data_IF_374666932503
#
_entry.id   IF_374666932503
#
_cell.length_a   1.000
_cell.length_b   1.000
_cell.length_c   1.000
_cell.angle_alpha   90.00
_cell.angle_beta   90.00
_cell.angle_gamma   90.00
#
_symmetry.space_group_name_H-M   'P 1'
#
loop_
_entity.id
_entity.type
_entity.pdbx_description
1 polymer ?
#
# COMPACT_ATOMS: atom_id res chain seq x y z
N UNK A 1 -29.71 -17.12 48.95
CA UNK A 1 -28.57 -17.11 48.75
C UNK A 1 -27.51 -16.95 47.83
N UNK A 2 -26.98 -16.03 48.40
CA UNK A 2 -26.26 -15.10 46.81
C UNK A 2 -24.72 -15.04 47.10
N UNK A 3 -23.80 -15.46 46.50
CA UNK A 3 -22.30 -15.13 46.99
C UNK A 3 -21.97 -14.06 46.15
N UNK A 4 -21.47 -13.10 46.94
CA UNK A 4 -20.83 -11.70 46.27
C UNK A 4 -19.56 -11.77 46.40
N UNK A 5 -18.80 -11.86 45.21
CA UNK A 5 -17.36 -11.92 44.74
C UNK A 5 -16.71 -10.22 44.39
N UNK A 6 -16.23 -10.28 45.71
CA UNK A 6 -15.57 -8.93 45.85
C UNK A 6 -14.14 -9.35 45.11
N UNK A 7 -13.89 -8.42 43.91
CA UNK A 7 -12.47 -8.13 43.43
C UNK A 7 -11.82 -6.99 44.74
N UNK A 8 -11.12 -7.52 45.22
CA UNK A 8 -9.95 -6.83 45.76
C UNK A 8 -8.69 -6.32 44.89
N UNK A 9 -8.46 -5.26 44.53
CA UNK A 9 -7.65 -4.52 43.92
C UNK A 9 -6.34 -5.27 44.59
N UNK A 10 -5.59 -5.83 44.29
CA UNK A 10 -4.06 -6.09 44.59
C UNK A 10 -3.40 -5.06 44.36
N UNK A 11 -3.27 -4.03 45.36
CA UNK A 11 -1.70 -2.92 44.57
C UNK A 11 -0.77 -3.54 45.06
N UNK A 12 -0.17 -4.37 43.78
CA UNK A 12 0.94 -4.71 44.06
C UNK A 12 2.19 -3.46 44.36
N UNK A 13 2.60 -3.21 45.23
CA UNK A 13 3.51 -2.26 45.13
C UNK A 13 4.81 -2.14 44.86
N UNK A 14 5.37 -1.64 43.95
CA UNK A 14 6.18 -1.81 42.90
C UNK A 14 7.42 -1.11 43.58
N UNK A 15 8.28 -1.81 44.21
CA UNK A 15 9.68 -0.96 44.60
C UNK A 15 9.90 0.05 44.47
N UNK A 16 10.15 1.57 44.77
CA UNK A 16 10.75 2.55 44.01
C UNK A 16 11.93 2.26 43.62
N UNK A 17 12.96 1.90 43.63
CA UNK A 17 14.32 1.33 43.67
C UNK A 17 14.06 0.11 42.04
N UNK A 18 12.80 -0.43 42.21
CA UNK A 18 12.53 -1.54 40.52
C UNK A 18 12.05 -0.74 39.87
N UNK A 19 10.93 0.40 40.14
CA UNK A 19 10.46 1.89 39.10
C UNK A 19 11.58 2.64 38.19
N UNK A 20 12.10 2.91 39.61
CA UNK A 20 13.77 3.71 39.31
C UNK A 20 14.87 2.81 37.87
N UNK A 21 14.58 1.54 37.59
CA UNK A 21 15.54 1.02 37.04
C UNK A 21 15.37 0.63 35.97
N UNK A 22 13.47 0.43 35.69
CA UNK A 22 13.15 0.42 35.06
C UNK A 22 13.04 1.79 34.20
N UNK A 23 12.22 2.44 34.63
CA UNK A 23 12.30 3.77 33.58
C UNK A 23 13.54 4.19 33.20
N UNK A 24 15.17 4.45 33.96
CA UNK A 24 16.20 4.46 33.94
C UNK A 24 16.78 3.40 32.09
N UNK A 25 15.93 1.95 32.37
CA UNK A 25 16.18 1.20 30.99
C UNK A 25 15.40 1.70 29.79
N UNK A 26 13.89 2.36 30.19
CA UNK A 26 13.37 2.59 29.09
C UNK A 26 13.82 4.12 28.55
N UNK A 27 14.37 4.89 29.40
CA UNK A 27 14.94 6.18 29.26
C UNK A 27 15.91 5.93 28.35
N UNK A 28 16.80 4.90 28.37
CA UNK A 28 18.26 4.83 27.80
C UNK A 28 17.73 3.98 26.67
N UNK A 29 17.28 2.82 26.54
CA UNK A 29 16.28 2.23 25.04
C UNK A 29 15.78 3.96 23.79
N UNK A 30 14.98 4.74 24.97
CA UNK A 30 14.39 5.83 24.10
C UNK A 30 15.24 6.78 23.42
N UNK A 31 16.37 7.06 24.45
CA UNK A 31 18.12 7.47 23.21
C UNK A 31 18.57 7.17 22.65
N UNK A 32 18.91 5.71 22.75
CA UNK A 32 19.45 5.22 21.88
C UNK A 32 18.16 5.09 20.29
N UNK A 33 16.96 4.57 20.49
CA UNK A 33 16.05 4.88 19.35
C UNK A 33 16.36 6.15 18.75
N UNK A 34 16.07 7.49 19.48
CA UNK A 34 16.53 8.56 18.79
C UNK A 34 17.70 9.00 17.92
N UNK A 35 19.06 8.22 18.75
CA UNK A 35 19.96 8.44 18.21
C UNK A 35 20.22 7.45 16.91
N UNK A 36 19.95 6.34 16.93
CA UNK A 36 19.32 5.83 15.85
C UNK A 36 18.68 6.29 14.77
N UNK A 37 17.60 6.92 14.70
CA UNK A 37 16.66 7.51 13.62
C UNK A 37 17.28 8.57 13.30
N UNK A 38 18.02 9.67 14.00
CA UNK A 38 18.82 10.40 13.55
C UNK A 38 19.26 9.95 12.56
N UNK A 39 20.66 9.02 12.85
CA UNK A 39 21.64 8.51 12.33
C UNK A 39 21.25 7.95 10.91
N UNK A 40 20.54 7.37 11.17
CA UNK A 40 19.74 6.05 9.76
C UNK A 40 18.48 7.21 8.68
N UNK A 41 18.14 7.92 9.62
CA UNK A 41 17.47 9.21 8.59
C UNK A 41 17.77 8.77 7.40
N UNK A 42 16.97 8.78 6.25
CA UNK A 42 17.50 9.17 4.52
C UNK A 42 17.24 10.51 4.48
N UNK A 43 18.80 11.30 3.97
CA UNK A 43 18.96 12.40 3.44
C UNK A 43 17.77 12.71 2.27
N UNK A 44 17.60 13.21 2.01
CA UNK A 44 16.99 14.21 0.33
C UNK A 44 17.37 13.76 -0.72
N UNK A 45 18.62 14.04 -0.15
CA UNK A 45 19.68 14.07 -1.35
C UNK A 45 20.04 12.29 -2.01
N UNK A 46 20.15 11.38 -0.53
CA UNK A 46 20.05 10.37 -0.96
C UNK A 46 19.23 9.75 -1.58
N UNK A 47 17.83 10.02 -1.06
CA UNK A 47 16.47 9.37 -1.67
C UNK A 47 16.83 10.05 -3.22
N UNK A 48 17.40 11.07 -3.86
CA UNK A 48 17.12 11.73 -4.81
C UNK A 48 18.05 10.38 -5.84
N UNK A 49 19.42 10.37 -5.21
CA UNK A 49 20.40 9.81 -5.49
C UNK A 49 20.48 8.30 -5.83
N UNK A 50 19.70 7.37 -4.37
CA UNK A 50 20.44 6.39 -4.65
C UNK A 50 18.79 5.26 -4.88
N UNK A 51 17.59 6.00 -4.58
CA UNK A 51 16.36 5.03 -5.18
C UNK A 51 16.59 5.16 -6.71
N UNK A 52 16.71 4.12 -7.27
CA UNK A 52 16.85 4.20 -8.90
C UNK A 52 15.20 4.19 -9.27
N UNK A 53 14.92 4.82 -9.60
CA UNK A 53 13.49 5.14 -10.18
C UNK A 53 13.44 4.22 -11.30
N UNK A 54 12.75 2.98 -11.15
CA UNK A 54 12.32 2.32 -12.78
C UNK A 54 11.74 3.73 -13.73
N UNK A 55 12.50 4.10 -14.50
CA UNK A 55 12.11 5.02 -15.55
C UNK A 55 10.82 4.74 -16.90
N UNK A 56 10.08 5.25 -16.11
CA UNK A 56 8.95 4.60 -17.44
C UNK A 56 9.43 5.15 -18.62
N UNK A 57 9.69 4.01 -19.73
CA UNK A 57 10.18 4.18 -21.17
C UNK A 57 9.58 5.14 -21.90
N UNK A 58 10.16 6.12 -22.52
CA UNK A 58 9.46 6.85 -23.37
C UNK A 58 8.84 6.61 -23.98
N UNK A 59 7.55 7.02 -24.37
CA UNK A 59 5.94 6.36 -25.10
C UNK A 59 5.54 5.41 -24.23
N UNK A 60 5.68 4.87 -23.18
CA UNK A 60 4.92 4.35 -22.18
C UNK A 60 4.03 5.13 -21.00
N UNK A 61 2.61 5.64 -21.03
CA UNK A 61 1.51 6.16 -20.59
C UNK A 61 0.97 5.17 -19.77
N UNK A 62 0.71 5.08 -18.93
CA UNK A 62 -0.66 4.03 -18.25
C UNK A 62 -1.74 5.62 -18.10
N UNK A 63 -2.85 5.16 -18.12
CA UNK A 63 -4.37 6.01 -18.44
C UNK A 63 -5.11 5.03 -17.78
N UNK A 64 -6.33 5.58 -17.59
CA UNK A 64 -7.64 5.14 -16.99
C UNK A 64 -8.53 5.05 -18.53
N UNK A 65 -9.50 4.10 -18.46
CA UNK A 65 -9.97 3.70 -19.66
C UNK A 65 -11.36 2.81 -18.99
N UNK A 66 -12.50 3.34 -19.66
CA UNK A 66 -13.85 2.35 -19.11
C UNK A 66 -14.36 1.71 -20.34
N UNK A 67 -14.70 0.47 -20.41
CA UNK A 67 -15.01 -0.95 -20.99
C UNK A 67 -16.44 -0.50 -21.70
N UNK A 68 -16.32 -0.33 -22.94
CA UNK A 68 -17.43 -0.13 -23.58
C UNK A 68 -18.34 -1.46 -24.19
N UNK A 69 -17.46 -1.96 -24.87
CA UNK A 69 -17.81 -3.40 -25.22
C UNK A 69 -16.81 -4.96 -24.43
N UNK A 70 -17.62 -6.16 -24.77
CA UNK A 70 -16.35 -6.78 -24.16
C UNK A 70 -16.83 -8.37 -25.17
N UNK A 71 -15.73 -8.69 -26.01
CA UNK A 71 -16.02 -10.08 -26.92
C UNK A 71 -14.79 -10.72 -27.01
N UNK A 72 -15.79 -12.25 -26.89
CA UNK A 72 -14.81 -13.37 -26.60
C UNK A 72 -14.22 -13.98 -28.12
N UNK A 73 -13.37 -13.05 -28.78
CA UNK A 73 -12.54 -13.33 -29.88
C UNK A 73 -11.18 -13.41 -29.67
N UNK A 74 -9.98 -14.10 -29.39
CA UNK A 74 -9.30 -14.34 -30.59
C UNK A 74 -9.12 -15.58 -31.18
N UNK A 75 -9.81 -15.59 -32.28
CA UNK A 75 -9.72 -16.08 -33.24
C UNK A 75 -8.28 -16.17 -34.07
N UNK A 76 -7.08 -17.04 -33.82
CA UNK A 76 -6.22 -17.20 -34.63
C UNK A 76 -4.52 -17.19 -34.25
N UNK A 77 -4.47 -16.36 -32.50
CA UNK A 77 -3.04 -15.72 -32.17
C UNK A 77 -2.25 -16.84 -31.20
N UNK A 78 -2.60 -17.98 -30.54
CA UNK A 78 -2.24 -18.84 -29.47
C UNK A 78 -2.25 -20.22 -30.24
N UNK A 79 -1.38 -20.98 -30.46
CA UNK A 79 -0.44 -21.98 -30.46
C UNK A 79 -1.68 -22.59 -29.46
N UNK A 80 -2.09 -24.24 -29.55
CA UNK A 80 -2.79 -24.83 -28.47
C UNK A 80 -1.91 -25.63 -27.61
N UNK A 81 -0.49 -25.58 -27.42
CA UNK A 81 0.23 -25.70 -26.66
C UNK A 81 -0.26 -25.36 -25.23
N UNK A 82 -0.64 -24.84 -24.42
CA UNK A 82 -0.61 -24.34 -23.54
C UNK A 82 -2.01 -24.16 -23.03
N UNK A 83 -3.04 -24.59 -22.66
CA UNK A 83 -4.48 -24.57 -21.89
C UNK A 83 -5.43 -24.37 -22.51
N UNK A 84 -6.52 -24.39 -22.32
CA UNK A 84 -7.43 -23.28 -22.78
C UNK A 84 -7.50 -21.77 -21.68
N UNK A 85 -6.63 -20.98 -22.51
CA UNK A 85 -6.30 -19.08 -22.09
C UNK A 85 -7.74 -18.51 -22.70
N UNK A 86 -8.91 -18.14 -21.59
CA UNK A 86 -9.81 -17.34 -21.79
C UNK A 86 -9.10 -16.29 -22.47
N UNK A 87 -9.74 -15.69 -23.61
CA UNK A 87 -9.18 -14.31 -24.40
C UNK A 87 -10.43 -13.61 -24.93
N UNK A 88 -10.21 -12.53 -24.37
CA UNK A 88 -11.25 -11.69 -24.34
C UNK A 88 -10.93 -10.26 -24.78
N UNK A 89 -11.51 -9.57 -25.60
CA UNK A 89 -10.93 -8.47 -26.77
C UNK A 89 -11.76 -7.40 -25.93
N UNK A 90 -11.50 -5.99 -25.08
CA UNK A 90 -12.37 -5.56 -24.62
C UNK A 90 -12.11 -3.71 -25.69
N UNK A 91 -13.45 -3.25 -26.21
CA UNK A 91 -13.47 -1.69 -26.47
C UNK A 91 -13.46 -1.09 -25.60
N UNK A 92 -12.55 0.01 -25.08
CA UNK A 92 -12.58 0.82 -23.92
C UNK A 92 -12.88 2.17 -24.29
N UNK A 93 -12.94 3.17 -23.56
CA UNK A 93 -13.15 4.67 -24.07
C UNK A 93 -11.72 5.06 -23.10
N UNK A 94 -10.80 5.66 -23.60
CA UNK A 94 -9.47 6.35 -22.74
C UNK A 94 -10.09 7.27 -22.45
N UNK A 95 -9.65 7.52 -21.09
CA UNK A 95 -10.02 8.79 -20.18
C UNK A 95 -9.11 10.14 -20.07
N UNK A 96 -7.95 9.72 -20.30
CA UNK A 96 -6.66 10.43 -20.44
C UNK A 96 -5.12 10.38 -21.51
N UNK A 97 -4.47 11.79 -21.64
CA UNK A 97 -3.19 10.50 -22.12
C UNK A 97 -3.84 11.43 -23.76
N UNK A 98 -2.81 11.19 -25.08
CA UNK A 98 -2.65 11.35 -26.28
C UNK A 98 -3.83 11.05 -26.89
N UNK A 99 -4.93 10.15 -26.93
CA UNK A 99 -6.10 9.51 -27.21
C UNK A 99 -7.42 9.79 -26.23
N UNK A 100 -7.33 10.65 -25.21
CA UNK A 100 -8.62 10.77 -24.28
C UNK A 100 -9.75 11.13 -25.50
N UNK A 101 -10.99 10.36 -25.06
CA UNK A 101 -12.15 10.20 -25.93
C UNK A 101 -12.51 9.21 -26.85
N UNK A 102 -11.25 8.70 -27.03
CA UNK A 102 -11.07 7.61 -28.36
C UNK A 102 -11.50 6.56 -27.80
N UNK A 103 -11.98 5.52 -28.39
CA UNK A 103 -12.34 4.03 -28.38
C UNK A 103 -11.40 3.08 -29.28
N UNK A 104 -10.69 2.19 -28.45
CA UNK A 104 -9.47 1.40 -28.43
C UNK A 104 -9.79 0.50 -28.10
N UNK A 105 -9.33 -0.58 -28.98
CA UNK A 105 -9.40 -2.37 -28.68
C UNK A 105 -7.96 -2.82 -27.53
N UNK A 106 -8.31 -3.45 -26.54
CA UNK A 106 -7.62 -4.10 -25.87
C UNK A 106 -7.36 -5.51 -25.59
N UNK A 107 -6.12 -6.31 -25.83
CA UNK A 107 -6.50 -7.90 -25.54
C UNK A 107 -6.19 -8.07 -24.54
N UNK A 108 -6.95 -8.84 -23.98
CA UNK A 108 -6.93 -9.22 -22.45
C UNK A 108 -6.95 -10.83 -21.97
N UNK A 109 -6.07 -11.60 -22.02
CA UNK A 109 -5.76 -12.94 -21.63
C UNK A 109 -5.06 -13.33 -20.15
N UNK A 110 -5.55 -14.59 -19.96
CA UNK A 110 -4.97 -15.28 -18.63
C UNK A 110 -5.74 -14.99 -17.38
N UNK A 111 -4.91 -14.47 -15.90
CA UNK A 111 -6.24 -14.29 -14.66
C UNK A 111 -7.21 -13.20 -15.38
N UNK A 112 -6.43 -12.28 -15.59
CA UNK A 112 -7.24 -10.83 -15.80
C UNK A 112 -8.72 -10.86 -17.00
N UNK A 113 -8.48 -12.32 -18.00
CA UNK A 113 -9.69 -12.73 -18.57
C UNK A 113 -10.97 -13.54 -17.92
N UNK A 114 -10.61 -13.82 -16.54
CA UNK A 114 -11.27 -14.50 -15.66
C UNK A 114 -11.87 -13.51 -14.24
N UNK A 115 -11.57 -12.89 -14.67
CA UNK A 115 -12.03 -11.48 -13.67
C UNK A 115 -13.21 -11.15 -13.49
N UNK A 116 -13.94 -11.67 -14.56
CA UNK A 116 -15.13 -11.41 -14.33
C UNK A 116 -15.61 -9.86 -14.97
N UNK A 117 -14.67 -9.19 -15.94
CA UNK A 117 -14.96 -7.82 -15.99
C UNK A 117 -15.96 -7.23 -17.31
N UNK A 118 -17.23 -6.52 -16.63
CA UNK A 118 -17.76 -5.96 -17.42
C UNK A 118 -17.79 -4.62 -17.87
N UNK A 119 -18.93 -4.63 -19.30
CA UNK A 119 -18.99 -3.19 -19.74
C UNK A 119 -19.79 -2.45 -18.52
N UNK A 120 -18.83 -1.23 -18.25
CA UNK A 120 -18.85 0.20 -17.34
C UNK A 120 -17.64 0.16 -16.46
N UNK A 121 -16.92 -1.14 -15.94
CA UNK A 121 -15.91 -1.45 -15.18
C UNK A 121 -14.83 -0.10 -16.03
N UNK A 122 -14.26 0.20 -15.01
CA UNK A 122 -13.24 1.09 -15.01
C UNK A 122 -11.66 0.64 -14.78
N UNK A 123 -11.08 0.50 -15.44
CA UNK A 123 -9.43 -0.16 -15.81
C UNK A 123 -8.38 0.49 -16.16
N UNK A 124 -7.13 0.45 -16.06
CA UNK A 124 -6.35 1.23 -16.02
C UNK A 124 -5.21 0.49 -17.35
N UNK A 125 -4.82 0.40 -18.00
CA UNK A 125 -4.28 0.37 -19.82
C UNK A 125 -3.04 1.00 -19.83
N UNK A 126 -2.42 1.00 -19.87
CA UNK A 126 -0.82 1.16 -20.46
C UNK A 126 -0.98 1.24 -21.94
N UNK A 127 -0.91 2.04 -23.01
CA UNK A 127 -0.30 2.93 -24.08
C UNK A 127 1.58 2.72 -24.31
N UNK A 128 1.69 1.93 -25.35
CA UNK A 128 3.43 1.82 -25.61
C UNK A 128 3.39 1.97 -26.75
N UNK A 129 4.12 3.43 -27.61
CA UNK A 129 4.55 3.92 -28.53
C UNK A 129 4.97 3.16 -29.23
N UNK A 130 4.76 1.98 -30.44
CA UNK A 130 5.78 1.35 -31.48
C UNK A 130 6.16 1.97 -32.53
N UNK A 131 6.96 1.31 -33.40
CA UNK A 131 6.52 1.83 -35.13
C UNK A 131 5.78 1.79 -35.77
N UNK A 132 4.81 0.58 -35.67
CA UNK A 132 4.15 0.22 -36.45
C UNK A 132 2.42 0.97 -35.45
N UNK A 133 2.58 1.89 -34.90
CA UNK A 133 0.95 2.47 -33.95
C UNK A 133 1.25 2.19 -32.39
N UNK A 134 0.49 2.82 -31.76
CA UNK A 134 0.33 2.61 -30.37
C UNK A 134 -0.27 1.34 -29.58
N UNK A 135 0.39 0.54 -29.07
CA UNK A 135 -0.25 -0.66 -28.67
C UNK A 135 -1.25 -0.12 -27.31
N UNK A 136 -1.70 -1.26 -26.95
CA UNK A 136 -2.73 -0.69 -25.59
C UNK A 136 -2.32 -1.93 -24.86
N UNK A 137 -2.61 -2.30 -23.65
CA UNK A 137 -2.37 -3.62 -22.92
C UNK A 137 -3.28 -3.22 -21.47
N UNK A 138 -3.63 -4.21 -21.05
CA UNK A 138 -4.41 -3.98 -19.61
C UNK A 138 -3.29 -4.38 -18.66
N UNK A 139 -3.48 -2.89 -17.44
CA UNK A 139 -2.69 -2.91 -16.69
C UNK A 139 -3.18 -3.37 -14.89
N UNK A 140 -4.40 -3.10 -15.51
CA UNK A 140 -5.34 -3.15 -14.01
C UNK A 140 -6.59 -3.04 -13.83
N UNK A 141 -7.52 -2.57 -12.43
CA UNK A 141 -8.07 -2.00 -12.25
C UNK A 141 -7.83 -0.84 -10.89
N UNK A 142 -8.57 -0.04 -10.98
CA UNK A 142 -8.35 1.35 -10.21
C UNK A 142 -9.34 0.66 -8.69
N UNK A 143 -8.67 0.07 -7.67
CA UNK A 143 -9.06 -0.08 -6.01
C UNK A 143 -8.80 0.95 -5.48
N UNK A 144 -8.00 2.54 -5.83
CA UNK A 144 -8.22 3.49 -5.12
C UNK A 144 -9.28 3.80 -4.25
N UNK A 145 -10.38 4.04 -5.31
CA UNK A 145 -11.96 4.64 -4.73
C UNK A 145 -12.46 3.55 -3.75
N UNK A 146 -12.35 2.20 -3.87
CA UNK A 146 -13.07 0.56 -2.75
C UNK A 146 -11.93 1.02 -1.39
N UNK A 147 -10.58 0.99 -1.60
CA UNK A 147 -10.04 1.43 -0.81
C UNK A 147 -9.84 2.15 0.45
N UNK A 148 -10.20 3.88 -0.65
CA UNK A 148 -10.97 4.57 0.38
C UNK A 148 -11.90 4.80 1.14
N UNK A 149 -13.12 3.86 0.53
CA UNK A 149 -14.27 3.87 1.27
C UNK A 149 -14.08 3.05 2.55
N UNK A 150 -13.82 2.19 1.88
CA UNK A 150 -13.50 0.80 3.13
C UNK A 150 -12.32 1.73 4.27
N UNK A 151 -11.46 2.40 4.06
CA UNK A 151 -10.74 3.01 5.02
C UNK A 151 -11.39 4.40 5.48
N UNK A 152 -12.32 4.97 4.92
CA UNK A 152 -13.13 5.44 5.90
C UNK A 152 -14.36 4.79 6.70
N UNK A 153 -14.66 3.64 6.39
CA UNK A 153 -15.65 3.20 6.85
C UNK A 153 -15.11 2.69 8.38
N UNK A 154 -14.07 1.77 8.20
CA UNK A 154 -12.71 1.53 9.00
C UNK A 154 -12.88 2.60 10.50
N UNK A 155 -12.32 4.52 10.12
CA UNK A 155 -12.25 4.87 10.60
C UNK A 155 -13.14 5.53 11.86
N UNK A 156 -14.33 5.40 10.98
CA UNK A 156 -15.77 5.66 11.34
C UNK A 156 -16.01 4.35 12.23
N UNK A 157 -16.01 3.18 12.29
CA UNK A 157 -16.54 2.01 13.10
C UNK A 157 -15.17 2.19 14.25
N UNK A 158 -13.82 2.56 14.17
CA UNK A 158 -12.96 2.86 15.43
C UNK A 158 -13.48 3.60 16.34
N UNK A 159 -13.93 4.90 15.67
CA UNK A 159 -14.67 6.27 16.52
C UNK A 159 -15.74 5.80 17.34
N UNK A 160 -16.61 5.28 16.95
CA UNK A 160 -17.69 4.83 17.17
C UNK A 160 -17.29 3.38 18.31
N UNK A 161 -16.74 2.95 18.35
CA UNK A 161 -16.54 1.75 18.86
C UNK A 161 -15.64 2.36 20.34
N UNK A 162 -14.74 3.37 20.05
CA UNK A 162 -13.44 3.49 21.22
C UNK A 162 -13.57 5.05 21.37
N UNK A 163 -14.40 5.74 20.05
CA UNK A 163 -14.65 7.55 20.98
C UNK A 163 -13.02 8.03 21.24
N UNK A 164 -13.08 8.47 22.42
CA UNK A 164 -11.57 9.20 22.66
C UNK A 164 -10.36 8.21 22.77
N UNK A 165 -10.53 7.10 23.06
CA UNK A 165 -9.60 5.48 22.79
C UNK A 165 -9.20 5.88 21.05
N UNK A 166 -10.67 5.77 20.44
CA UNK A 166 -10.24 5.09 19.07
C UNK A 166 -9.52 6.43 17.96
N UNK A 167 -9.80 7.64 18.57
CA UNK A 167 -8.75 8.87 17.95
C UNK A 167 -6.87 8.38 18.29
N UNK A 168 -6.56 8.73 19.56
CA UNK A 168 -5.23 7.31 20.10
C UNK A 168 -5.04 7.14 18.99
N UNK A 169 -5.43 5.42 18.71
CA UNK A 169 -5.38 4.75 17.73
C UNK A 169 -4.92 5.11 16.60
N UNK A 170 -6.10 5.84 16.16
CA UNK A 170 -5.87 6.32 14.78
C UNK A 170 -4.67 7.09 14.53
N UNK A 171 -4.39 7.63 15.57
CA UNK A 171 -2.59 8.96 15.37
C UNK A 171 -1.48 7.92 15.49
N UNK A 172 -1.61 6.77 16.70
CA UNK A 172 -0.44 5.95 15.96
C UNK A 172 -0.63 4.91 14.70
N UNK A 173 -1.61 4.12 14.38
CA UNK A 173 -2.03 4.11 13.03
C UNK A 173 -0.63 4.90 11.57
N UNK A 174 -2.02 6.32 11.78
CA UNK A 174 -1.03 6.88 11.18
C UNK A 174 0.27 7.64 11.45
N UNK A 175 1.33 7.46 12.69
CA UNK A 175 2.45 7.35 13.10
C UNK A 175 3.65 6.29 12.40
N UNK A 176 2.27 5.40 12.47
CA UNK A 176 3.57 3.68 12.47
C UNK A 176 3.19 3.53 10.73
N UNK A 177 2.68 4.40 10.04
CA UNK A 177 2.60 4.29 8.57
C UNK A 177 3.44 5.52 8.33
N UNK A 178 3.74 6.67 8.81
CA UNK A 178 4.52 7.30 8.52
C UNK A 178 6.02 6.85 9.02
N UNK A 179 6.25 6.24 9.76
CA UNK A 179 7.40 6.07 9.77
C UNK A 179 8.20 4.64 9.28
N UNK A 180 6.73 3.66 8.56
CA UNK A 180 7.01 3.20 7.28
C UNK A 180 7.68 3.70 6.08
N UNK A 181 6.91 4.71 5.53
CA UNK A 181 7.34 5.10 4.28
C UNK A 181 8.06 6.27 4.31
N UNK A 182 8.63 6.98 5.55
CA UNK A 182 9.37 7.79 5.40
C UNK A 182 10.96 7.50 6.14
N UNK A 183 10.59 6.60 6.90
CA UNK A 183 12.24 6.51 7.44
C UNK A 183 12.57 4.48 7.18
N UNK A 184 11.47 3.57 7.42
CA UNK A 184 12.17 2.08 7.00
C UNK A 184 12.08 1.63 5.70
N UNK A 185 11.09 2.25 4.42
CA UNK A 185 11.06 2.01 2.96
C UNK A 185 12.16 2.65 2.69
N UNK A 186 12.44 4.16 2.86
CA UNK A 186 13.78 4.74 1.70
C UNK A 186 14.69 4.01 2.55
N UNK A 187 14.79 4.19 3.84
CA UNK A 187 16.07 2.92 4.40
C UNK A 187 16.47 1.74 4.12
N UNK A 188 15.62 0.76 3.39
CA UNK A 188 16.10 -0.54 3.13
C UNK A 188 16.67 -0.25 1.66
N UNK A 189 15.88 0.73 0.24
CA UNK A 189 15.95 0.90 -0.65
C UNK A 189 17.30 1.63 -1.26
N UNK A 190 18.22 2.27 -0.19
CA UNK A 190 19.00 2.78 -0.05
C UNK A 190 20.47 1.94 0.18
N UNK A 191 19.97 0.83 0.55
CA UNK A 191 20.67 -0.29 1.12
C UNK A 191 21.01 -0.26 2.40
N UNK A 192 20.56 0.68 3.30
CA UNK A 192 21.24 1.18 4.84
C UNK A 192 20.94 -0.68 5.61
N UNK A 193 21.53 -0.92 6.53
CA UNK A 193 21.42 -2.37 7.40
C UNK A 193 20.03 -2.24 7.91
N UNK A 194 19.18 -3.78 7.09
CA UNK A 194 17.81 -3.38 7.38
C UNK A 194 17.73 -4.01 8.17
N UNK A 195 18.09 -4.78 9.32
CA UNK A 195 17.80 -5.14 10.97
C UNK A 195 17.90 -3.98 11.74
N UNK A 196 18.91 -3.18 11.41
CA UNK A 196 19.58 -1.67 12.48
C UNK A 196 18.21 -0.98 11.92
N UNK A 197 17.83 -0.71 11.19
CA UNK A 197 16.28 0.00 10.79
C UNK A 197 15.27 -0.26 10.98
N UNK A 198 15.19 -2.06 11.08
CA UNK A 198 13.80 -2.76 11.31
C UNK A 198 13.68 -2.51 12.62
N UNK A 199 14.86 -2.58 13.41
CA UNK A 199 15.04 -2.69 15.24
C UNK A 199 14.40 -1.20 15.33
N UNK A 200 15.46 0.08 14.95
CA UNK A 200 15.06 1.42 15.56
C UNK A 200 13.61 1.80 14.68
N UNK A 201 13.20 1.07 14.20
CA UNK A 201 11.95 1.80 13.49
C UNK A 201 10.55 0.62 14.50
N UNK A 202 10.80 -0.20 14.54
CA UNK A 202 9.65 -0.93 15.62
C UNK A 202 10.16 -0.85 17.16
N UNK A 203 11.29 -0.06 17.30
CA UNK A 203 11.08 0.51 18.57
C UNK A 203 10.86 2.03 18.90
N UNK A 204 10.65 2.65 17.99
CA UNK A 204 10.09 3.91 17.94
C UNK A 204 8.47 3.99 17.74
N UNK A 205 8.00 2.98 17.07
CA UNK A 205 6.67 3.36 16.70
C UNK A 205 5.87 2.49 18.42
N UNK A 206 6.41 1.53 18.81
CA UNK A 206 6.29 1.21 20.29
C UNK A 206 6.45 2.09 21.53
N UNK A 207 6.96 3.40 20.99
CA UNK A 207 6.99 3.95 22.52
C UNK A 207 5.95 4.95 21.95
N UNK A 208 5.44 5.07 20.50
CA UNK A 208 4.20 6.28 20.46
C UNK A 208 2.97 5.58 20.68
N UNK A 209 3.15 4.32 20.10
CA UNK A 209 1.63 3.65 20.08
C UNK A 209 1.53 3.33 21.82
#
# INVERSE_FOLDING_TARGET
>A
MGHSHSHGDVHVEVGARTKQVLVGFLVALAVVTVAGLIWLWPSQGEINAGIQRVETPAGVISTEATITAVEESCEGQFEPAVGELQCLVFTVDVHGGPDAGSSVEVQVTGPPAQAGLQVGDEIDITRIDTADGPLYSYKGINRTPVLVVLGLLFVVAVVAVARWKGLFAILGLVFAGAVLIRFIIPGILLGKPGMAVALVGSTAIMYVV
#
